data_IF_433487591623
#
_entry.id   IF_433487591623
#
_cell.length_a   1.000
_cell.length_b   1.000
_cell.length_c   1.000
_cell.angle_alpha   90.00
_cell.angle_beta   90.00
_cell.angle_gamma   90.00
#
_symmetry.space_group_name_H-M   'P 1'
#
loop_
_entity.id
_entity.type
_entity.pdbx_description
1 polymer ?
#
# COMPACT_ATOMS: atom_id res chain seq x y z
N UNK A 1 -1.24 -25.32 17.42
CA UNK A 1 -1.93 -25.42 16.52
C UNK A 1 -2.70 -24.39 15.41
N UNK A 2 -3.78 -24.17 17.02
CA UNK A 2 -4.80 -22.85 17.12
C UNK A 2 -4.47 -21.87 16.78
N UNK A 3 -3.17 -21.37 17.99
CA UNK A 3 -2.04 -20.21 18.63
C UNK A 3 -1.73 -19.48 17.03
N UNK A 4 -1.31 -20.29 16.41
CA UNK A 4 -0.48 -20.24 15.31
C UNK A 4 -0.90 -19.35 14.10
N UNK A 5 -2.04 -20.21 13.72
CA UNK A 5 -3.14 -19.85 13.20
C UNK A 5 -3.17 -18.81 13.20
N UNK A 6 -4.02 -18.42 14.20
CA UNK A 6 -4.58 -17.59 14.14
C UNK A 6 -3.45 -16.20 14.77
N UNK A 7 -2.16 -16.26 15.04
CA UNK A 7 -0.72 -15.55 14.49
C UNK A 7 -0.11 -15.42 13.42
N UNK A 8 -0.79 -16.16 12.20
CA UNK A 8 -0.90 -15.64 10.94
C UNK A 8 -1.94 -14.85 10.44
N UNK A 9 -3.14 -15.43 11.15
CA UNK A 9 -4.20 -14.98 10.71
C UNK A 9 -4.32 -12.78 10.15
N UNK A 10 -3.85 -13.03 11.71
CA UNK A 10 -3.52 -11.44 12.38
C UNK A 10 -2.12 -10.37 11.59
N UNK A 11 -1.72 -11.51 11.25
CA UNK A 11 -0.51 -11.13 10.02
C UNK A 11 -0.90 -10.81 8.84
N UNK A 12 -1.86 -12.03 8.16
CA UNK A 12 -2.59 -11.49 6.94
C UNK A 12 -3.17 -10.51 7.45
N UNK A 13 -4.51 -9.66 8.22
CA UNK A 13 -5.33 -9.17 8.18
C UNK A 13 -4.26 -7.65 8.27
N UNK A 14 -2.90 -8.06 8.84
CA UNK A 14 -2.29 -6.55 8.71
C UNK A 14 -1.74 -6.22 7.54
N UNK A 15 -1.45 -7.68 6.52
CA UNK A 15 -0.56 -6.96 5.17
C UNK A 15 -1.53 -6.24 4.20
N UNK A 16 -3.41 -6.98 4.56
CA UNK A 16 -4.62 -6.70 3.67
C UNK A 16 -4.71 -5.70 3.60
N UNK A 17 -4.34 -4.87 5.14
CA UNK A 17 -5.07 -3.52 5.78
C UNK A 17 -4.75 -3.04 7.18
N UNK A 18 -5.23 -1.90 7.82
CA UNK A 18 -4.66 -1.47 8.79
C UNK A 18 -5.67 -2.11 10.32
N UNK A 19 -4.66 -2.93 11.32
CA UNK A 19 -4.61 -3.06 12.66
C UNK A 19 -5.07 -2.02 13.84
N UNK A 20 -5.50 -2.51 14.48
CA UNK A 20 -5.61 -1.34 15.98
C UNK A 20 -5.86 -1.96 17.28
N UNK A 21 -5.36 -1.40 17.93
CA UNK A 21 -5.39 -2.22 19.94
C UNK A 21 -4.89 -3.00 19.41
N UNK A 22 -4.74 -3.97 20.58
CA UNK A 22 -4.26 -5.40 20.94
C UNK A 22 -3.97 -6.34 19.61
N UNK A 23 -5.04 -6.49 18.47
CA UNK A 23 -4.57 -7.36 17.18
C UNK A 23 -3.39 -6.85 17.06
N UNK A 24 -3.31 -5.15 16.84
CA UNK A 24 -1.83 -4.78 16.09
C UNK A 24 -0.70 -4.93 17.03
N UNK A 25 -0.75 -5.37 17.88
CA UNK A 25 0.28 -5.13 19.05
C UNK A 25 0.74 -6.51 18.84
N UNK A 26 -0.60 -7.81 18.64
CA UNK A 26 -0.22 -9.32 18.81
C UNK A 26 0.58 -9.55 16.90
N UNK A 27 0.24 -8.88 16.50
CA UNK A 27 0.78 -8.89 14.99
C UNK A 27 1.86 -8.92 14.90
N UNK A 28 2.86 -7.80 15.48
CA UNK A 28 3.88 -7.07 15.51
C UNK A 28 4.66 -7.80 16.53
N UNK A 29 3.98 -8.30 17.76
CA UNK A 29 5.13 -9.39 18.20
C UNK A 29 5.43 -10.42 17.63
N UNK A 30 4.47 -10.94 16.80
CA UNK A 30 4.76 -11.74 15.97
C UNK A 30 5.50 -11.93 14.82
N UNK A 31 5.56 -10.94 13.98
CA UNK A 31 6.03 -10.15 12.89
C UNK A 31 7.77 -9.96 13.54
N UNK A 32 7.66 -9.44 14.64
CA UNK A 32 9.18 -9.41 15.43
C UNK A 32 10.28 -11.09 15.47
N UNK A 33 9.44 -12.13 15.12
CA UNK A 33 10.16 -13.74 15.54
C UNK A 33 10.13 -13.78 13.43
N UNK A 34 11.21 -15.10 13.77
CA UNK A 34 11.80 -15.38 12.60
C UNK A 34 10.93 -16.09 11.72
N UNK A 35 10.32 -16.95 12.31
CA UNK A 35 8.88 -17.15 11.78
C UNK A 35 7.80 -16.41 10.60
N UNK A 36 7.41 -15.26 11.82
CA UNK A 36 6.56 -14.35 11.60
C UNK A 36 7.15 -13.30 10.71
N UNK A 37 8.48 -13.17 10.73
CA UNK A 37 9.03 -12.47 9.33
C UNK A 37 8.90 -13.62 7.79
N UNK A 38 9.24 -14.31 8.33
CA UNK A 38 9.05 -15.49 6.79
C UNK A 38 7.78 -15.17 6.36
N UNK A 39 6.59 -15.35 7.17
CA UNK A 39 5.18 -15.35 7.02
C UNK A 39 5.26 -13.62 6.12
N UNK A 40 5.47 -13.04 6.94
CA UNK A 40 5.15 -11.65 6.36
C UNK A 40 5.83 -11.34 4.64
N UNK A 41 6.97 -11.92 4.79
CA UNK A 41 7.70 -11.85 2.96
C UNK A 41 6.98 -12.51 2.57
N UNK A 42 6.20 -13.51 2.65
CA UNK A 42 5.86 -14.86 1.33
C UNK A 42 4.35 -14.22 0.91
N UNK A 43 3.57 -13.55 1.86
CA UNK A 43 2.45 -13.04 1.71
C UNK A 43 2.85 -11.56 0.83
N UNK A 44 3.77 -10.65 1.31
CA UNK A 44 4.15 -9.84 0.08
C UNK A 44 4.25 -10.18 -1.35
N UNK A 45 5.05 -11.38 -1.57
CA UNK A 45 5.67 -11.92 -2.46
C UNK A 45 4.63 -12.59 -3.55
N UNK A 46 3.49 -13.05 -2.55
CA UNK A 46 2.30 -13.43 -3.24
C UNK A 46 1.53 -12.18 -3.61
N UNK A 47 1.47 -11.58 -3.34
CA UNK A 47 0.19 -9.94 -3.43
C UNK A 47 1.77 -9.44 -4.64
N UNK A 48 2.89 -9.32 -4.60
CA UNK A 48 3.56 -9.36 -5.91
C UNK A 48 3.43 -9.82 -7.05
N UNK A 49 3.77 -11.31 -6.75
CA UNK A 49 3.54 -11.96 -7.96
C UNK A 49 1.66 -11.58 -8.88
N UNK A 50 0.98 -11.30 -8.00
CA UNK A 50 -0.41 -11.09 -8.34
C UNK A 50 -0.60 -9.74 -9.03
N UNK A 51 0.50 -8.53 -8.78
CA UNK A 51 -0.13 -7.36 -9.26
C UNK A 51 1.16 -7.33 -10.44
N UNK A 52 2.31 -7.94 -10.50
CA UNK A 52 3.17 -8.20 -11.35
C UNK A 52 4.67 -9.35 -10.93
N UNK A 53 5.04 -9.73 -12.45
CA UNK A 53 5.92 -10.78 -12.43
C UNK A 53 7.49 -9.67 -12.41
N UNK A 54 7.41 -8.61 -13.02
CA UNK A 54 8.59 -8.03 -13.03
C UNK A 54 8.75 -7.43 -10.98
N UNK A 55 7.49 -7.20 -10.19
CA UNK A 55 7.58 -6.91 -8.91
C UNK A 55 8.01 -8.28 -8.19
N UNK A 56 7.34 -9.16 -8.56
CA UNK A 56 8.37 -10.60 -7.67
C UNK A 56 9.33 -10.89 -8.04
N UNK A 57 10.48 -10.17 -8.41
CA UNK A 57 12.00 -10.20 -9.01
C UNK A 57 12.22 -10.21 -7.55
N UNK A 58 13.74 -11.50 -7.04
CA UNK A 58 14.22 -11.31 -5.81
C UNK A 58 15.08 -9.89 -5.68
N UNK A 59 14.63 -8.84 -5.07
CA UNK A 59 15.90 -7.79 -5.36
C UNK A 59 16.68 -7.58 -4.60
N UNK A 60 17.94 -6.99 -5.44
CA UNK A 60 19.06 -7.05 -4.46
C UNK A 60 19.34 -6.08 -3.65
N UNK A 61 18.13 -5.36 -3.60
CA UNK A 61 18.48 -4.82 -2.02
C UNK A 61 18.42 -5.13 -0.55
N UNK A 62 18.94 -6.32 -0.57
CA UNK A 62 19.14 -6.81 0.59
C UNK A 62 20.40 -6.09 1.85
N UNK A 63 21.65 -5.51 1.23
CA UNK A 63 22.63 -5.13 1.59
C UNK A 63 21.60 -3.68 2.04
N UNK A 64 21.42 -2.92 1.63
CA UNK A 64 20.64 -1.59 1.66
C UNK A 64 19.79 -1.56 2.93
N UNK A 65 19.11 -2.62 2.99
CA UNK A 65 17.97 -2.90 3.72
C UNK A 65 18.66 -3.47 5.26
N UNK A 66 19.60 -4.32 4.91
CA UNK A 66 20.43 -4.41 5.79
C UNK A 66 21.13 -3.02 7.10
N UNK A 67 21.66 -2.49 5.67
CA UNK A 67 22.80 -0.76 6.45
C UNK A 67 21.20 -0.24 6.50
N UNK A 68 20.08 -0.20 6.06
CA UNK A 68 19.16 0.81 6.77
C UNK A 68 18.77 0.51 8.37
N UNK A 69 18.32 -0.91 8.07
CA UNK A 69 18.13 -1.57 9.94
C UNK A 69 18.84 -1.19 10.59
N UNK A 70 20.95 -1.45 10.34
CA UNK A 70 21.62 -1.06 11.75
C UNK A 70 21.56 0.40 12.16
N UNK A 71 21.34 1.92 10.91
CA UNK A 71 21.37 3.27 11.14
C UNK A 71 19.99 3.38 11.92
N UNK A 72 18.67 2.56 11.39
CA UNK A 72 17.58 2.68 12.71
C UNK A 72 18.15 2.42 13.77
N UNK A 73 18.56 1.46 14.01
CA UNK A 73 18.68 0.95 15.25
C UNK A 73 19.69 1.46 15.90
N UNK A 74 20.72 2.56 15.75
CA UNK A 74 20.87 3.66 16.25
C UNK A 74 20.68 4.91 16.26
N UNK A 75 19.88 4.94 15.89
CA UNK A 75 18.65 6.02 16.31
C UNK A 75 18.53 6.26 17.51
N UNK A 76 18.55 7.14 18.54
CA UNK A 76 17.96 6.95 19.91
C UNK A 76 16.34 7.10 19.66
N UNK A 77 15.66 6.37 20.61
CA UNK A 77 14.23 5.52 20.63
C UNK A 77 13.80 7.25 21.01
N UNK A 78 12.92 7.91 20.19
CA UNK A 78 12.55 9.50 20.94
C UNK A 78 11.01 8.97 21.36
N UNK A 79 11.50 8.81 22.73
CA UNK A 79 9.33 8.66 23.19
C UNK A 79 9.52 9.93 22.54
N UNK A 80 8.48 9.85 21.35
CA UNK A 80 7.17 10.67 21.55
C UNK A 80 6.49 10.91 22.79
N UNK A 81 6.63 11.41 23.56
CA UNK A 81 5.81 11.82 24.34
C UNK A 81 4.28 11.79 23.91
N UNK A 82 3.01 11.22 24.60
CA UNK A 82 2.31 10.93 23.87
C UNK A 82 1.30 12.67 23.49
N UNK A 83 2.10 13.07 22.31
CA UNK A 83 0.89 14.09 21.84
C UNK A 83 -0.36 14.56 22.63
N UNK A 84 -0.22 15.31 23.60
CA UNK A 84 -0.72 15.94 24.26
C UNK A 84 -1.99 16.42 22.98
N UNK A 85 -2.71 15.71 22.30
CA UNK A 85 -3.55 15.40 21.47
C UNK A 85 -4.71 16.63 22.10
N UNK A 86 -4.58 18.17 22.58
CA UNK A 86 -5.21 19.33 22.93
C UNK A 86 -6.11 19.17 21.22
N UNK A 87 -7.11 19.02 21.18
CA UNK A 87 -8.09 19.39 20.39
C UNK A 87 -8.41 20.66 19.81
N UNK A 88 -7.11 20.85 19.66
CA UNK A 88 -6.71 21.68 18.45
C UNK A 88 -7.07 21.69 16.95
N UNK A 89 -8.43 21.20 16.64
CA UNK A 89 -8.69 21.36 15.65
C UNK A 89 -7.78 21.05 14.41
N UNK A 90 -8.54 19.66 13.94
CA UNK A 90 -8.01 19.12 12.43
C UNK A 90 -8.49 20.25 11.21
N UNK A 91 -8.02 21.53 11.27
CA UNK A 91 -7.72 22.18 10.42
C UNK A 91 -6.58 21.96 9.53
N UNK A 92 -6.88 20.44 8.74
CA UNK A 92 -6.20 20.38 7.91
C UNK A 92 -5.91 21.39 6.60
N UNK A 93 -4.99 21.98 7.01
CA UNK A 93 -4.29 22.64 6.14
C UNK A 93 -4.22 21.59 4.42
N UNK A 94 -4.26 22.05 3.15
CA UNK A 94 -4.46 21.34 2.31
C UNK A 94 -2.91 21.26 1.90
N UNK A 95 -2.28 19.99 2.89
CA UNK A 95 -1.24 20.02 2.79
C UNK A 95 -0.92 19.06 1.94
N UNK A 96 -0.61 19.79 0.35
CA UNK A 96 -0.39 19.35 -0.70
C UNK A 96 0.49 17.66 -0.83
N UNK A 97 0.01 16.57 -0.95
CA UNK A 97 0.30 15.74 -0.89
C UNK A 97 2.01 15.44 -1.90
N UNK A 98 3.34 15.22 -1.54
CA UNK A 98 4.12 15.28 -2.51
C UNK A 98 3.89 14.71 -3.89
N UNK A 99 2.33 13.58 -4.11
CA UNK A 99 2.41 12.85 -5.14
C UNK A 99 1.40 13.44 -5.65
N UNK A 100 0.47 14.41 -5.16
CA UNK A 100 -0.55 15.57 -5.60
C UNK A 100 -0.16 15.32 -7.54
N UNK A 101 0.79 15.64 -7.81
CA UNK A 101 0.95 15.84 -9.13
C UNK A 101 0.60 14.62 -9.74
N UNK A 102 1.41 13.73 -9.39
CA UNK A 102 1.11 12.54 -10.12
C UNK A 102 -0.36 12.05 -10.44
N UNK A 103 -0.98 12.05 -9.55
CA UNK A 103 -2.58 11.76 -9.42
C UNK A 103 -2.93 12.44 -10.36
N UNK A 104 -2.61 13.95 -10.44
CA UNK A 104 -3.67 14.42 -11.20
C UNK A 104 -3.57 14.02 -12.98
N UNK A 105 -2.01 14.15 -13.31
CA UNK A 105 -1.74 13.24 -14.55
C UNK A 105 -2.19 11.66 -14.94
N UNK A 106 -2.59 11.02 -13.89
CA UNK A 106 -3.01 9.83 -14.46
C UNK A 106 -4.45 9.88 -14.48
N UNK A 107 -4.92 10.70 -13.52
CA UNK A 107 -6.62 10.84 -13.96
C UNK A 107 -6.66 11.28 -14.88
N UNK A 108 -6.29 12.59 -15.47
CA UNK A 108 -6.42 13.42 -17.10
C UNK A 108 -6.26 12.00 -17.95
N UNK A 109 -5.31 11.11 -17.71
CA UNK A 109 -4.96 10.24 -18.68
C UNK A 109 -6.07 9.04 -18.90
N UNK A 110 -6.71 8.76 -17.63
CA UNK A 110 -8.05 8.01 -17.73
C UNK A 110 -9.30 8.70 -18.49
N UNK A 111 -9.42 9.82 -18.33
CA UNK A 111 -10.74 10.72 -18.64
C UNK A 111 -10.13 10.71 -20.05
N UNK A 112 -9.29 11.14 -20.71
CA UNK A 112 -9.16 11.39 -21.96
C UNK A 112 -9.33 9.88 -22.43
N UNK A 113 -8.84 8.45 -22.14
CA UNK A 113 -9.07 7.71 -22.79
C UNK A 113 -10.95 6.85 -22.99
N UNK A 114 -11.70 7.71 -21.69
CA UNK A 114 -12.60 7.30 -21.69
C UNK A 114 -13.80 8.10 -22.41
N UNK A 115 -13.24 9.31 -23.41
CA UNK A 115 -13.67 10.14 -24.10
C UNK A 115 -13.38 9.81 -25.78
N UNK A 116 -12.19 9.34 -25.49
CA UNK A 116 -11.82 8.53 -26.61
C UNK A 116 -12.82 7.38 -27.34
N UNK A 117 -13.35 6.62 -26.32
CA UNK A 117 -13.95 5.15 -26.60
C UNK A 117 -15.47 5.92 -26.74
N UNK A 118 -16.08 6.80 -25.87
CA UNK A 118 -17.49 7.41 -26.83
C UNK A 118 -17.59 7.93 -27.71
N UNK A 119 -16.21 8.50 -28.35
CA UNK A 119 -16.39 9.71 -29.36
C UNK A 119 -16.35 8.38 -30.53
N UNK A 120 -15.76 7.11 -30.35
CA UNK A 120 -15.78 5.76 -31.32
C UNK A 120 -17.33 5.56 -31.09
N UNK A 121 -18.13 5.13 -30.40
CA UNK A 121 -18.99 4.90 -30.02
C UNK A 121 -20.23 5.42 -30.64
N UNK A 122 -20.37 6.68 -30.68
CA UNK A 122 -20.98 8.08 -31.42
C UNK A 122 -20.68 7.85 -33.09
N UNK A 123 -19.31 8.01 -32.98
CA UNK A 123 -19.25 6.98 -34.68
C UNK A 123 -19.82 5.97 -35.38
N UNK A 124 -19.82 4.94 -34.66
CA UNK A 124 -20.16 3.88 -35.51
C UNK A 124 -21.81 3.46 -35.29
N UNK A 125 -22.75 4.20 -34.38
CA UNK A 125 -24.14 4.74 -34.30
C UNK A 125 -24.13 5.53 -35.59
N UNK A 126 -24.04 6.49 -35.74
CA UNK A 126 -23.69 7.73 -36.74
C UNK A 126 -23.45 7.12 -38.33
N UNK A 127 -23.14 5.91 -38.44
CA UNK A 127 -22.68 4.81 -39.60
C UNK A 127 -23.85 3.88 -39.95
N UNK A 128 -24.80 3.65 -39.28
CA UNK A 128 -25.92 2.92 -39.36
C UNK A 128 -27.10 3.85 -39.76
N UNK A 129 -27.17 4.87 -39.75
CA UNK A 129 -27.94 6.18 -39.98
C UNK A 129 -28.45 6.69 -41.47
N UNK A 130 -26.43 6.69 -41.74
CA UNK A 130 -26.45 7.12 -43.18
C UNK A 130 -26.78 6.78 -44.42
N UNK A 131 -27.30 5.17 -43.98
CA UNK A 131 -28.06 4.42 -45.39
C UNK A 131 -29.44 4.38 -45.63
N UNK A 132 -29.91 5.75 -46.08
CA UNK A 132 -31.04 5.61 -46.14
C UNK A 132 -31.74 6.96 -47.16
#
# INVERSE_FOLDING_TARGET
MNDDLKKRELLSALADGPLEGDELAQALQFAAQDEGRETWQMYHLVGDVMRSAELARPDHGGAFLASLHQKIAQEPVRSLAPAQLSDASRQALPGQAANDSLFRWKMVAGFASLAAVAAMGWNALGHLQGES
#
